data_IF_701935633714
#
_entry.id   IF_701935633714
#
_cell.length_a   1.000
_cell.length_b   1.000
_cell.length_c   1.000
_cell.angle_alpha   90.00
_cell.angle_beta   90.00
_cell.angle_gamma   90.00
#
_symmetry.space_group_name_H-M   'P 1'
#
loop_
_entity.id
_entity.type
_entity.pdbx_description
1 polymer ?
#
# COMPACT_ATOMS: atom_id res chain seq x y z
N UNK A 1 8.43 -7.16 12.58
CA UNK A 1 8.35 -6.30 11.18
C UNK A 1 7.53 -5.55 10.92
N UNK A 2 8.00 -3.83 11.44
CA UNK A 2 6.56 -3.38 11.81
C UNK A 2 6.75 -1.33 11.93
N UNK A 3 7.08 -1.16 10.39
CA UNK A 3 7.69 0.30 10.16
C UNK A 3 6.36 0.89 9.78
N UNK A 4 5.65 0.28 8.89
CA UNK A 4 4.38 0.87 8.58
C UNK A 4 3.64 1.51 9.40
N UNK A 5 2.98 0.61 10.74
CA UNK A 5 2.25 0.89 11.76
C UNK A 5 3.28 1.77 12.70
N UNK A 6 4.33 2.04 12.85
CA UNK A 6 5.30 2.73 13.34
C UNK A 6 4.92 4.25 12.44
N UNK A 7 4.97 4.45 11.19
CA UNK A 7 4.75 5.64 10.44
C UNK A 7 2.92 6.08 10.79
N UNK A 8 2.20 5.45 11.16
CA UNK A 8 0.80 5.79 11.18
C UNK A 8 0.73 6.31 13.03
N UNK A 9 1.60 5.83 13.72
CA UNK A 9 1.74 6.23 15.10
C UNK A 9 2.28 7.74 15.53
N UNK A 10 2.59 8.34 14.37
CA UNK A 10 3.08 9.45 14.13
C UNK A 10 2.44 10.80 13.68
N UNK A 11 1.06 10.04 13.24
CA UNK A 11 -0.05 10.93 12.32
C UNK A 11 0.73 11.26 10.94
N UNK A 12 1.58 10.28 10.50
CA UNK A 12 1.83 10.76 8.85
C UNK A 12 0.96 9.62 8.04
N UNK A 13 0.08 10.29 6.94
CA UNK A 13 -0.53 9.56 5.78
C UNK A 13 0.35 8.71 5.19
N UNK A 14 -0.24 7.36 4.59
CA UNK A 14 0.83 6.52 3.64
C UNK A 14 0.27 6.46 2.35
N UNK A 15 1.29 6.15 1.15
CA UNK A 15 0.09 5.75 -0.14
C UNK A 15 0.68 4.69 -0.77
N UNK A 16 -0.07 4.05 -1.57
CA UNK A 16 0.58 3.19 -2.63
C UNK A 16 0.26 4.09 -4.14
N UNK A 17 1.68 3.94 -4.60
CA UNK A 17 1.34 4.75 -6.04
C UNK A 17 2.40 3.41 -7.26
N UNK A 18 1.25 2.33 -7.72
CA UNK A 18 1.82 1.41 -8.82
C UNK A 18 0.90 2.15 -10.48
N UNK A 19 2.34 1.08 -11.24
CA UNK A 19 1.43 1.53 -12.56
C UNK A 19 0.85 -0.24 -12.48
N UNK A 20 1.09 -1.00 -11.67
CA UNK A 20 0.15 -2.35 -11.66
C UNK A 20 -1.04 -2.08 -11.71
N UNK A 21 -1.95 -2.99 -12.37
CA UNK A 21 -3.58 -3.03 -12.37
C UNK A 21 -4.31 -3.54 -10.94
N UNK A 22 -5.59 -3.43 -10.12
CA UNK A 22 -5.54 -3.31 -9.15
C UNK A 22 -5.68 -5.01 -8.94
N UNK A 23 -5.75 -5.85 -10.00
CA UNK A 23 -6.20 -7.82 -9.42
C UNK A 23 -4.60 -8.01 -9.22
N UNK A 24 -3.68 -7.39 -9.54
CA UNK A 24 -2.49 -7.74 -9.40
C UNK A 24 -1.67 -7.40 -7.94
N UNK A 25 -2.13 -5.96 -7.96
CA UNK A 25 -1.97 -5.72 -6.67
C UNK A 25 -2.39 -6.09 -5.24
N UNK A 26 -3.95 -6.56 -5.45
CA UNK A 26 -4.52 -6.84 -5.06
C UNK A 26 -3.60 -8.54 -4.33
N UNK A 27 -3.30 -9.57 -5.37
CA UNK A 27 -2.84 -10.61 -5.15
C UNK A 27 -1.47 -10.28 -4.53
N UNK A 28 -1.08 -9.63 -4.94
CA UNK A 28 0.54 -9.53 -4.47
C UNK A 28 0.57 -8.81 -2.90
N UNK A 29 -0.27 -8.21 -3.03
CA UNK A 29 -0.36 -7.08 -1.50
C UNK A 29 -1.14 -7.94 -0.62
N UNK A 30 -1.96 -9.13 -0.51
CA UNK A 30 -2.30 -9.60 0.51
C UNK A 30 -1.41 -11.34 0.29
N UNK A 31 -0.37 -11.20 -0.74
CA UNK A 31 0.73 -11.93 -0.04
C UNK A 31 1.55 -11.58 0.93
N UNK A 32 1.86 -10.41 0.79
CA UNK A 32 3.10 -10.12 1.41
C UNK A 32 2.73 -9.66 2.62
N UNK A 33 1.11 -9.04 3.15
CA UNK A 33 0.56 -8.31 3.85
C UNK A 33 -0.33 -8.66 5.15
N UNK A 34 -0.79 -9.92 4.22
CA UNK A 34 -1.97 -10.81 5.14
C UNK A 34 -1.42 -11.87 6.05
N UNK A 35 -0.19 -12.37 6.61
CA UNK A 35 0.39 -13.15 7.54
C UNK A 35 1.04 -12.25 7.83
N UNK A 36 1.65 -13.13 9.60
CA UNK A 36 2.77 -12.83 9.95
C UNK A 36 3.23 -14.06 10.16
N UNK A 37 4.44 -14.56 9.40
CA UNK A 37 4.91 -15.70 9.28
C UNK A 37 5.77 -15.78 10.36
N UNK A 38 6.10 -14.84 11.36
CA UNK A 38 6.89 -14.84 12.85
C UNK A 38 5.52 -15.72 13.69
N UNK A 39 4.46 -14.68 13.76
CA UNK A 39 3.63 -14.59 14.69
C UNK A 39 2.57 -15.83 14.74
N UNK A 40 2.29 -16.14 13.10
CA UNK A 40 1.19 -16.90 13.10
C UNK A 40 -0.34 -16.08 12.77
N UNK A 41 -0.17 -15.03 13.12
CA UNK A 41 -1.27 -14.39 13.24
C UNK A 41 -2.16 -13.58 11.82
N UNK A 42 -3.45 -13.93 11.75
CA UNK A 42 -4.05 -12.63 10.61
C UNK A 42 -3.43 -11.60 10.49
N UNK A 43 -2.40 -11.47 9.89
CA UNK A 43 -2.38 -9.86 10.02
C UNK A 43 -3.92 -8.97 8.86
N UNK A 44 -3.82 -7.45 9.24
CA UNK A 44 -4.85 -6.88 8.76
C UNK A 44 -5.12 -6.84 7.44
N UNK A 45 -6.31 -6.45 6.70
CA UNK A 45 -6.66 -6.66 5.49
C UNK A 45 -5.13 -5.02 5.26
N UNK A 46 -4.09 -5.95 3.87
CA UNK A 46 -3.21 -5.14 3.19
C UNK A 46 -4.36 -3.52 3.01
N UNK A 47 -4.90 -3.44 2.87
CA UNK A 47 -5.68 -2.10 2.20
C UNK A 47 -5.42 -0.89 3.37
N UNK A 48 -5.52 -1.34 4.61
CA UNK A 48 -5.20 -0.53 6.13
C UNK A 48 -4.36 -0.09 5.73
N UNK A 49 -3.22 -0.70 5.52
CA UNK A 49 -1.64 0.00 5.52
C UNK A 49 -1.73 1.02 5.23
N UNK A 50 -2.48 1.51 3.94
CA UNK A 50 -2.50 2.62 3.35
C UNK A 50 -4.03 3.58 3.59
N UNK A 51 -3.61 5.13 3.56
CA UNK A 51 -4.26 5.99 3.57
C UNK A 51 -5.12 6.67 2.07
N UNK A 52 -3.68 5.89 1.11
CA UNK A 52 -4.28 6.24 -0.24
C UNK A 52 -3.80 5.41 -1.23
N UNK A 53 -4.36 4.52 -1.68
CA UNK A 53 -4.21 3.99 -2.66
C UNK A 53 -4.09 4.13 -4.49
N UNK A 54 -3.49 4.28 -4.98
CA UNK A 54 -3.56 4.67 -6.67
C UNK A 54 -2.59 3.49 -7.59
N UNK A 55 -3.41 3.06 -8.08
CA UNK A 55 -3.55 1.65 -9.01
C UNK A 55 -3.35 2.36 -10.94
N UNK A 56 -2.23 1.49 -11.40
CA UNK A 56 -2.58 1.87 -12.82
C UNK A 56 -1.64 3.31 -13.46
N UNK A 57 -1.52 3.71 -12.40
CA UNK A 57 -0.91 5.60 -12.13
C UNK A 57 -0.14 5.75 -13.08
N UNK A 58 0.32 4.77 -14.36
CA UNK A 58 1.22 5.77 -15.40
C UNK A 58 2.07 6.72 -15.12
N UNK A 59 3.17 6.04 -13.76
CA UNK A 59 3.81 7.63 -13.11
C UNK A 59 4.39 8.51 -13.90
N UNK A 60 4.96 8.48 -14.39
CA UNK A 60 5.45 9.45 -15.05
C UNK A 60 4.17 10.46 -15.94
N UNK A 61 2.83 10.36 -15.98
CA UNK A 61 2.22 10.71 -16.85
C UNK A 61 1.10 11.49 -15.26
N UNK A 62 0.97 10.86 -14.34
CA UNK A 62 0.38 11.02 -13.24
C UNK A 62 0.82 12.76 -12.34
N UNK A 63 2.42 12.40 -12.16
CA UNK A 63 3.20 13.86 -11.72
C UNK A 63 3.38 14.15 -13.17
N UNK A 64 2.83 14.19 -14.40
CA UNK A 64 3.19 15.64 -15.38
C UNK A 64 1.94 16.28 -15.22
N UNK A 65 0.47 15.51 -15.28
CA UNK A 65 -0.93 15.73 -15.09
C UNK A 65 -1.03 17.26 -13.54
N UNK A 66 -0.15 16.52 -12.74
CA UNK A 66 -0.46 17.64 -11.61
C UNK A 66 0.06 19.29 -11.63
N UNK A 67 0.11 19.61 -12.53
CA UNK A 67 0.28 20.89 -11.88
C UNK A 67 -0.95 21.87 -12.24
N UNK A 68 -1.50 22.65 -11.53
CA UNK A 68 -2.89 23.29 -11.21
C UNK A 68 -3.67 23.74 -9.84
#
# INVERSE_FOLDING_TARGET
STNIISIHSHGAKTFLLTNSEYWYTDKLMAYLLTIDNVNNNPKRDWKSYFSYIVVDAQKSSFFAAGTT
#
